data_IF_112706152994
#
_entry.id   IF_112706152994
#
_cell.length_a   1.000
_cell.length_b   1.000
_cell.length_c   1.000
_cell.angle_alpha   90.00
_cell.angle_beta   90.00
_cell.angle_gamma   90.00
#
_symmetry.space_group_name_H-M   'P 1'
#
loop_
_entity.id
_entity.type
_entity.pdbx_description
1 polymer ?
#
# COMPACT_ATOMS: atom_id res chain seq x y z
N UNK A 1 6.07 21.32 -9.21
CA UNK A 1 5.61 19.93 -8.88
C UNK A 1 6.07 18.63 -9.42
N UNK A 2 6.32 17.78 -8.34
CA UNK A 2 6.49 16.58 -8.78
C UNK A 2 5.90 15.99 -10.25
N UNK A 3 6.42 15.09 -10.24
CA UNK A 3 6.33 14.56 -11.21
C UNK A 3 5.97 13.08 -11.15
N UNK A 4 4.87 12.07 -10.68
CA UNK A 4 4.69 10.98 -10.43
C UNK A 4 4.99 9.83 -11.94
N UNK A 5 6.39 9.38 -11.03
CA UNK A 5 6.36 8.27 -12.31
C UNK A 5 5.86 7.21 -11.63
N UNK A 6 4.86 6.34 -12.59
CA UNK A 6 4.27 5.45 -12.04
C UNK A 6 5.24 3.88 -11.34
N UNK A 7 5.26 3.93 -10.25
CA UNK A 7 6.11 3.08 -10.14
C UNK A 7 5.51 1.38 -9.68
N UNK A 8 6.40 0.86 -9.77
CA UNK A 8 5.59 -0.79 -9.58
C UNK A 8 5.76 -1.06 -7.88
N UNK A 9 5.04 -2.03 -7.68
CA UNK A 9 4.72 -2.27 -6.00
C UNK A 9 5.95 -2.25 -5.51
N UNK A 10 6.71 -3.27 -6.02
CA UNK A 10 7.99 -3.28 -5.61
C UNK A 10 8.93 -2.31 -5.40
N UNK A 11 9.39 -1.17 -5.92
CA UNK A 11 10.23 -0.10 -6.04
C UNK A 11 9.45 0.99 -4.94
N UNK A 12 8.34 0.42 -4.28
CA UNK A 12 8.16 1.18 -3.38
C UNK A 12 8.88 1.68 -1.96
N UNK A 13 9.59 2.81 -1.99
CA UNK A 13 10.23 3.04 -0.33
C UNK A 13 9.41 3.81 0.36
N UNK A 14 10.19 3.95 1.66
CA UNK A 14 9.11 4.89 2.87
C UNK A 14 8.53 6.27 2.64
N UNK A 15 10.61 6.76 1.79
CA UNK A 15 10.15 8.18 1.51
C UNK A 15 8.86 8.47 0.27
N UNK A 16 9.08 7.10 -0.88
CA UNK A 16 7.34 7.36 -1.49
C UNK A 16 5.81 7.54 -0.80
N UNK A 17 6.04 6.53 0.54
CA UNK A 17 4.79 6.68 1.05
C UNK A 17 4.93 8.20 1.70
N UNK A 18 5.94 8.72 2.45
CA UNK A 18 5.91 9.78 3.17
C UNK A 18 5.58 10.90 2.18
N UNK A 19 6.22 11.04 0.93
CA UNK A 19 5.83 11.90 -0.39
C UNK A 19 3.85 11.54 -0.20
N UNK A 20 3.67 10.85 -0.54
CA UNK A 20 1.90 10.53 -0.66
C UNK A 20 1.77 11.17 0.63
N UNK A 21 1.59 10.88 1.58
CA UNK A 21 0.98 11.24 2.85
C UNK A 21 1.93 12.89 3.36
N UNK A 22 2.15 13.51 2.36
CA UNK A 22 2.67 15.47 2.72
C UNK A 22 3.37 15.20 3.99
N UNK A 23 4.29 14.11 4.55
CA UNK A 23 5.03 14.20 5.25
C UNK A 23 6.44 14.83 4.92
N UNK A 24 6.25 16.13 5.80
CA UNK A 24 7.88 16.98 5.27
C UNK A 24 9.37 16.18 6.27
N UNK A 25 9.01 16.28 7.65
CA UNK A 25 10.39 15.51 8.45
C UNK A 25 10.17 14.49 9.01
N UNK A 26 10.81 13.64 8.68
CA UNK A 26 10.69 11.97 9.30
C UNK A 26 11.59 11.97 10.60
N UNK A 27 10.81 11.62 11.80
CA UNK A 27 11.38 11.20 12.87
C UNK A 27 12.05 9.97 12.72
N UNK A 28 12.93 8.98 13.50
CA UNK A 28 13.20 7.58 13.47
C UNK A 28 11.83 6.89 13.95
N UNK A 29 11.03 7.08 14.69
CA UNK A 29 10.10 6.67 14.84
C UNK A 29 8.84 6.59 13.93
N UNK A 30 8.60 7.88 13.25
CA UNK A 30 7.96 7.90 12.02
C UNK A 30 8.42 6.75 10.72
N UNK A 31 9.92 6.62 10.51
CA UNK A 31 10.41 5.74 9.29
C UNK A 31 10.20 4.23 10.17
N UNK A 32 10.65 3.91 11.09
CA UNK A 32 10.06 2.70 11.16
C UNK A 32 8.37 2.42 11.82
N UNK A 33 7.33 3.47 11.35
CA UNK A 33 6.38 3.13 11.66
C UNK A 33 5.76 3.37 10.25
N UNK A 34 6.22 3.91 9.07
CA UNK A 34 6.05 3.90 7.97
C UNK A 34 6.37 2.46 7.31
N UNK A 35 7.91 2.18 7.64
CA UNK A 35 8.69 0.48 7.11
C UNK A 35 7.33 -0.57 7.40
N UNK A 36 6.65 -0.31 8.65
CA UNK A 36 5.74 -1.60 9.09
C UNK A 36 4.55 -1.46 8.46
N UNK A 37 3.96 0.07 7.97
CA UNK A 37 2.93 0.12 7.31
C UNK A 37 2.98 -0.26 5.65
N UNK A 38 3.93 0.42 5.22
CA UNK A 38 4.62 -0.07 3.73
C UNK A 38 4.43 -1.82 3.66
N UNK A 39 4.82 -2.41 4.49
CA UNK A 39 5.18 -3.75 4.38
C UNK A 39 3.98 -4.60 4.73
N UNK A 40 3.33 -4.05 5.35
CA UNK A 40 1.56 -4.75 5.70
C UNK A 40 0.99 -4.53 4.38
N UNK A 41 1.30 -3.58 3.88
CA UNK A 41 0.04 -2.94 2.75
C UNK A 41 0.37 -3.80 1.71
N UNK A 42 1.92 -3.79 1.50
CA UNK A 42 2.53 -4.78 0.23
C UNK A 42 2.09 -5.90 0.06
N UNK A 43 1.93 -6.68 1.32
CA UNK A 43 1.81 -8.31 2.08
C UNK A 43 0.75 -8.45 1.56
N UNK A 44 -0.44 -7.30 1.96
CA UNK A 44 -1.62 -7.29 1.67
C UNK A 44 -2.28 -7.87 0.56
N UNK A 45 -1.79 -6.75 -0.42
CA UNK A 45 -2.24 -6.76 -1.96
C UNK A 45 -1.72 -8.19 -2.61
N UNK A 46 -0.36 -8.61 -2.04
CA UNK A 46 0.09 -9.88 -2.32
C UNK A 46 -0.85 -11.28 -2.25
N UNK A 47 -1.22 -11.31 -0.73
CA UNK A 47 -2.10 -12.17 -0.48
C UNK A 47 -3.66 -12.04 -0.85
N UNK A 48 -3.89 -10.71 -0.93
CA UNK A 48 -5.40 -10.81 -1.55
C UNK A 48 -5.60 -11.17 -2.94
N UNK A 49 -4.40 -10.54 -4.49
CA UNK A 49 -4.44 -10.85 -5.28
C UNK A 49 -3.88 -12.57 -5.58
N UNK A 50 -3.38 -13.12 -4.91
CA UNK A 50 -3.09 -14.16 -4.87
C UNK A 50 -1.62 -13.92 -6.34
N UNK A 51 -0.66 -12.85 -6.71
CA UNK A 51 -0.19 -12.76 -7.78
C UNK A 51 1.44 -12.65 -6.92
N UNK A 52 2.06 -13.19 -7.95
CA UNK A 52 3.70 -12.83 -7.06
C UNK A 52 4.26 -11.25 -7.41
N UNK A 53 5.25 -10.96 -6.81
CA UNK A 53 5.61 -10.04 -6.78
C UNK A 53 5.65 -9.36 -8.62
N UNK A 54 6.60 -9.74 -8.86
CA UNK A 54 6.20 -10.02 -10.38
C UNK A 54 5.23 -9.44 -11.05
N UNK A 55 4.07 -10.46 -10.84
CA UNK A 55 3.08 -10.25 -11.40
C UNK A 55 2.11 -8.70 -11.01
N UNK A 56 2.22 -9.02 -10.02
CA UNK A 56 1.66 -7.22 -9.48
C UNK A 56 2.69 -6.15 -9.79
N UNK A 57 3.93 -5.93 -10.19
CA UNK A 57 4.61 -4.88 -10.57
C UNK A 57 4.30 -4.59 -12.09
N UNK A 58 3.15 -5.58 -12.70
CA UNK A 58 3.19 -5.04 -13.95
C UNK A 58 1.54 -3.71 -14.32
N UNK A 59 0.90 -4.41 -13.23
CA UNK A 59 -0.32 -3.41 -12.84
C UNK A 59 -0.27 -2.30 -12.20
N UNK A 60 0.31 -0.96 -12.50
CA UNK A 60 0.03 0.19 -12.27
C UNK A 60 -0.92 0.84 -10.73
N UNK A 61 -2.42 0.50 -10.93
CA UNK A 61 -3.46 0.42 -10.54
C UNK A 61 -3.22 -0.40 -9.57
N UNK A 62 -2.16 -1.21 -9.52
CA UNK A 62 -2.27 -1.93 -7.67
C UNK A 62 -1.73 -1.41 -6.86
N UNK A 63 0.11 -0.30 -7.53
CA UNK A 63 0.32 1.17 -6.79
C UNK A 63 -0.52 1.72 -5.82
N UNK A 64 -0.97 2.13 -6.74
CA UNK A 64 -2.59 3.26 -6.10
C UNK A 64 -3.00 2.40 -4.94
N UNK A 65 -3.64 0.75 -5.02
CA UNK A 65 -4.05 0.62 -3.92
C UNK A 65 -3.24 0.02 -2.92
N UNK A 66 -2.12 0.10 -3.10
CA UNK A 66 -1.12 0.37 -1.97
C UNK A 66 -0.91 1.53 -1.08
N UNK A 67 -0.38 2.75 -2.46
CA UNK A 67 -1.02 3.87 -1.28
C UNK A 67 -2.57 4.29 -0.27
N UNK A 68 -3.18 4.03 -1.12
CA UNK A 68 -4.52 4.12 -0.59
C UNK A 68 -4.83 3.30 0.66
N UNK A 69 -4.29 1.96 0.46
CA UNK A 69 -4.03 1.16 1.88
C UNK A 69 -3.13 1.65 2.95
N UNK A 70 -2.16 1.80 2.42
CA UNK A 70 -1.07 2.31 3.43
C UNK A 70 -1.93 4.19 4.14
N UNK A 71 -2.08 4.75 3.40
CA UNK A 71 -2.77 5.87 4.41
C UNK A 71 -3.81 5.68 5.10
N UNK A 72 -4.68 4.56 4.69
CA UNK A 72 -5.76 4.04 5.46
C UNK A 72 -5.07 3.65 7.18
N UNK A 73 -4.32 2.73 6.44
CA UNK A 73 -3.66 2.12 8.45
C UNK A 73 -2.79 3.51 8.78
N UNK A 74 -2.25 4.42 8.01
CA UNK A 74 -1.49 5.30 8.83
C UNK A 74 -2.78 6.28 10.19
N UNK A 75 -3.72 6.21 9.30
CA UNK A 75 -4.70 7.23 9.66
C UNK A 75 -5.77 6.70 10.73
N UNK A 76 -6.00 5.07 10.59
CA UNK A 76 -6.40 4.75 11.70
C UNK A 76 -6.21 3.36 11.88
N UNK A 77 -4.79 3.68 12.53
CA UNK A 77 -4.11 2.34 13.36
C UNK A 77 -4.36 1.37 13.81
N UNK A 78 -5.40 2.01 15.51
CA UNK A 78 -5.68 1.46 16.38
C UNK A 78 -7.12 0.23 15.60
N UNK A 79 -7.56 0.41 14.57
CA UNK A 79 -8.89 0.35 14.02
C UNK A 79 -8.28 -1.22 13.19
N UNK A 80 -7.21 -0.56 12.46
CA UNK A 80 -6.92 -2.11 11.98
C UNK A 80 -5.82 -3.02 12.86
N UNK A 81 -5.92 -2.48 13.91
CA UNK A 81 -5.24 -3.83 14.85
C UNK A 81 -6.30 -4.30 15.20
N UNK A 82 -7.42 -3.54 15.52
CA UNK A 82 -8.47 -4.39 16.22
C UNK A 82 -9.69 -5.04 15.18
N UNK A 83 -9.39 -4.74 14.09
CA UNK A 83 -10.93 -4.91 12.91
C UNK A 83 -10.05 -5.85 12.05
N UNK A 84 -9.13 -5.03 11.50
CA UNK A 84 -8.78 -5.68 10.30
C UNK A 84 -9.36 -5.33 9.17
N UNK A 85 -10.25 -4.47 9.46
CA UNK A 85 -11.09 -3.75 8.25
C UNK A 85 -10.68 -2.98 7.00
N UNK A 86 -10.52 -3.28 5.75
CA UNK A 86 -10.31 -2.98 4.60
C UNK A 86 -11.17 -2.01 3.50
N UNK A 87 -9.89 -1.06 3.62
CA UNK A 87 -10.94 0.26 2.86
C UNK A 87 -11.47 -0.19 1.29
N UNK A 88 -12.98 -0.14 0.96
CA UNK A 88 -13.20 -0.68 -0.30
C UNK A 88 -13.08 0.01 -1.26
N UNK A 89 -12.21 0.88 -1.85
CA UNK A 89 -11.55 1.60 -2.51
C UNK A 89 -10.44 0.46 -3.19
N UNK A 90 -9.84 -0.27 -1.98
CA UNK A 90 -8.62 -1.04 -2.12
C UNK A 90 -9.03 -2.16 -2.21
N UNK A 91 -10.23 -2.90 -1.78
CA UNK A 91 -10.58 -4.08 -2.18
C UNK A 91 -11.15 -4.08 -3.89
N UNK A 92 -12.25 -3.08 -4.40
CA UNK A 92 -12.32 -2.69 -5.50
C UNK A 92 -11.28 -2.87 -7.05
N UNK A 93 -10.10 -2.40 -6.54
CA UNK A 93 -8.92 -2.27 -7.30
C UNK A 93 -8.29 -3.90 -7.06
N UNK A 94 -8.06 -4.57 -5.71
CA UNK A 94 -7.76 -5.28 -5.77
C UNK A 94 -8.24 -7.05 -6.23
N UNK A 95 -9.99 -6.85 -6.27
CA UNK A 95 -11.09 -7.74 -6.82
C UNK A 95 -10.48 -7.82 -8.54
N UNK A 96 -9.99 -6.62 -9.03
CA UNK A 96 -10.02 -6.60 -10.52
C UNK A 96 -8.29 -7.68 -11.10
N UNK A 97 -8.03 -7.75 -9.79
CA UNK A 97 -6.66 -8.67 -10.61
C UNK A 97 -6.27 -10.11 -10.01
N UNK A 98 -7.50 -10.38 -8.76
CA UNK A 98 -7.70 -11.22 -8.17
C UNK A 98 -7.76 -12.37 -8.91
N UNK A 99 -6.49 -13.37 -8.48
CA UNK A 99 -6.31 -14.98 -9.23
C UNK A 99 -7.57 -16.05 -8.44
N UNK A 100 -7.59 -15.78 -7.16
CA UNK A 100 -8.61 -16.47 -6.24
C UNK A 100 -10.19 -16.54 -6.91
N UNK A 101 -10.24 -17.23 -8.12
CA UNK A 101 -11.95 -17.24 -8.63
C UNK A 101 -12.65 -18.32 -7.70
N UNK A 102 -13.61 -17.89 -7.50
CA UNK A 102 -14.29 -19.33 -7.24
C UNK A 102 -15.40 -19.58 -7.90
#
# INVERSE_FOLDING_TARGET
MPTYTAKSVSELTIQDLADYLRLSELTTADEALLTTILAAAKDYVYKWTGLTAEQVDVYKDITIAVYVLAQDMYDNRAYYVDTGNVNKVVEAILGLHSVNLL
#
